data_IF_701715261139
#
_entry.id   IF_701715261139
#
_cell.length_a   1.000
_cell.length_b   1.000
_cell.length_c   1.000
_cell.angle_alpha   90.00
_cell.angle_beta   90.00
_cell.angle_gamma   90.00
#
_symmetry.space_group_name_H-M   'P 1'
#
loop_
_entity.id
_entity.type
_entity.pdbx_description
1 polymer ?
#
# COMPACT_ATOMS: atom_id res chain seq x y z
N UNK A 1 38.13 -32.13 38.50
CA UNK A 1 36.67 -31.92 38.12
C UNK A 1 36.69 -31.06 37.02
N UNK A 2 36.28 -31.78 35.43
CA UNK A 2 36.52 -31.24 34.46
C UNK A 2 35.13 -31.11 33.89
N UNK A 3 34.40 -29.53 34.06
CA UNK A 3 33.36 -29.30 33.38
C UNK A 3 33.28 -29.10 32.21
N UNK A 4 32.67 -30.14 31.56
CA UNK A 4 32.13 -29.36 30.07
C UNK A 4 31.43 -29.09 29.47
N UNK A 5 31.62 -28.54 28.57
CA UNK A 5 30.84 -27.17 28.00
C UNK A 5 30.01 -27.35 26.99
N UNK A 6 28.52 -27.77 27.21
CA UNK A 6 27.83 -28.16 26.22
C UNK A 6 27.61 -27.38 25.18
N UNK A 7 27.48 -27.10 24.13
CA UNK A 7 27.23 -26.09 23.09
C UNK A 7 25.84 -25.72 23.34
N UNK A 8 25.09 -23.95 23.31
CA UNK A 8 23.94 -24.07 23.10
C UNK A 8 23.46 -24.43 21.40
N UNK A 9 22.95 -25.20 21.52
CA UNK A 9 22.05 -25.35 19.76
C UNK A 9 21.34 -24.22 20.08
N UNK A 10 21.40 -23.00 19.14
CA UNK A 10 20.50 -22.06 18.68
C UNK A 10 19.57 -23.36 17.46
N UNK A 11 18.43 -23.22 17.54
CA UNK A 11 17.39 -24.43 17.16
C UNK A 11 16.77 -23.61 16.25
N UNK A 12 17.34 -23.72 15.18
CA UNK A 12 17.10 -23.47 13.60
C UNK A 12 16.16 -23.51 13.29
N UNK A 13 15.31 -24.75 13.13
CA UNK A 13 14.22 -24.84 13.05
C UNK A 13 12.71 -23.63 13.19
N UNK A 14 13.27 -23.18 14.66
CA UNK A 14 12.74 -22.47 15.41
C UNK A 14 12.19 -20.72 14.94
N UNK A 15 13.92 -20.79 14.63
CA UNK A 15 13.89 -19.44 14.03
C UNK A 15 13.52 -19.35 12.44
N UNK A 16 13.56 -20.43 11.40
CA UNK A 16 13.03 -20.95 10.05
C UNK A 16 11.72 -20.40 10.35
N UNK A 17 10.94 -20.69 11.37
CA UNK A 17 9.05 -21.17 11.38
C UNK A 17 8.97 -19.32 11.78
N UNK A 18 9.38 -18.67 12.59
CA UNK A 18 9.61 -17.41 12.73
C UNK A 18 9.93 -16.54 12.04
N UNK A 19 10.93 -16.40 10.80
CA UNK A 19 10.63 -15.32 9.51
C UNK A 19 9.83 -15.96 8.79
N UNK A 20 9.22 -17.07 8.72
CA UNK A 20 8.27 -17.37 8.07
C UNK A 20 6.67 -16.80 7.98
N UNK A 21 6.70 -16.75 9.92
CA UNK A 21 5.67 -16.52 10.53
C UNK A 21 5.53 -14.72 10.13
N UNK A 22 6.74 -14.04 10.49
CA UNK A 22 6.94 -12.64 9.72
C UNK A 22 7.07 -12.18 8.66
N UNK A 23 7.36 -12.91 7.73
CA UNK A 23 7.19 -12.85 6.58
C UNK A 23 5.27 -12.79 5.86
N UNK A 24 4.70 -13.76 6.42
CA UNK A 24 3.80 -13.91 5.70
C UNK A 24 2.70 -12.41 6.52
N UNK A 25 2.75 -12.31 7.83
CA UNK A 25 2.46 -10.88 8.68
C UNK A 25 2.77 -9.82 7.66
N UNK A 26 3.92 -9.80 7.57
CA UNK A 26 4.28 -8.31 6.55
C UNK A 26 3.61 -8.64 5.46
N UNK A 27 3.43 -9.43 4.47
CA UNK A 27 2.79 -10.05 3.81
C UNK A 27 1.30 -9.55 3.51
N UNK A 28 0.62 -10.38 4.82
CA UNK A 28 -0.46 -9.57 5.03
C UNK A 28 -1.03 -8.76 5.24
N UNK A 29 -0.19 -7.69 5.74
CA UNK A 29 -0.43 -6.22 6.12
C UNK A 29 -0.12 -5.30 4.78
N UNK A 30 0.84 -5.67 4.32
CA UNK A 30 0.65 -4.95 2.70
C UNK A 30 -0.14 -5.19 1.81
N UNK A 31 -0.85 -6.33 1.95
CA UNK A 31 -2.42 -6.31 1.14
C UNK A 31 -3.27 -5.56 1.65
N UNK A 32 -3.37 -5.35 2.96
CA UNK A 32 -4.56 -4.48 3.56
C UNK A 32 -4.33 -3.35 3.35
N UNK A 33 -2.92 -2.82 3.40
CA UNK A 33 -2.63 -1.41 2.93
C UNK A 33 -3.09 -1.16 1.62
N UNK A 34 -2.53 -2.39 0.60
CA UNK A 34 -3.38 -1.89 -0.33
C UNK A 34 -4.73 -1.91 -0.99
N UNK A 35 -5.42 -2.78 -0.26
CA UNK A 35 -6.45 -2.61 -0.19
C UNK A 35 -7.45 -1.42 0.45
N UNK A 36 -6.89 -0.76 1.47
CA UNK A 36 -7.19 0.36 1.75
C UNK A 36 -6.87 1.42 0.55
N UNK A 37 -6.03 1.36 -0.17
CA UNK A 37 -5.53 2.36 -1.14
C UNK A 37 -6.76 1.58 -2.21
N UNK A 38 -7.14 0.58 -2.80
CA UNK A 38 -8.11 0.47 -3.70
C UNK A 38 -9.42 0.86 -3.59
N UNK A 39 -9.56 0.69 -2.29
CA UNK A 39 -10.89 1.16 -1.82
C UNK A 39 -11.15 2.79 -1.72
N UNK A 40 -10.32 3.38 -1.42
CA UNK A 40 -9.98 4.68 -1.41
C UNK A 40 -10.09 5.58 -2.96
N UNK A 41 -9.27 4.45 -3.46
CA UNK A 41 -9.48 4.96 -5.18
C UNK A 41 -10.82 4.59 -5.97
N UNK A 42 -11.21 3.51 -5.16
CA UNK A 42 -12.94 3.68 -5.57
C UNK A 42 -13.79 4.64 -5.44
N UNK A 43 -13.53 5.08 -4.31
CA UNK A 43 -14.47 6.22 -3.52
C UNK A 43 -14.10 7.48 -3.92
N UNK A 44 -12.58 7.82 -4.08
CA UNK A 44 -12.15 9.16 -4.91
C UNK A 44 -12.56 9.49 -6.40
N UNK A 45 -12.71 8.47 -7.09
CA UNK A 45 -12.92 8.28 -8.50
C UNK A 45 -13.69 9.59 -8.97
N UNK A 46 -15.03 9.44 -8.56
CA UNK A 46 -16.14 10.46 -9.27
C UNK A 46 -15.81 11.99 -9.00
N UNK A 47 -14.61 12.21 -8.10
CA UNK A 47 -14.59 13.22 -8.25
C UNK A 47 -13.55 13.88 -8.29
N UNK A 48 -12.73 12.84 -9.43
CA UNK A 48 -11.80 13.38 -10.49
C UNK A 48 -12.43 13.44 -11.84
N UNK A 49 -11.44 14.88 -12.46
CA UNK A 49 -12.43 15.03 -14.09
C UNK A 49 -11.54 13.90 -14.86
N UNK A 50 -12.54 14.12 -15.88
CA UNK A 50 -11.95 13.30 -16.70
C UNK A 50 -10.51 13.32 -17.44
N UNK A 51 -9.75 14.54 -17.28
CA UNK A 51 -8.04 14.84 -17.38
C UNK A 51 -7.29 14.40 -16.55
N UNK A 52 -8.10 14.53 -15.11
CA UNK A 52 -7.16 13.41 -14.11
C UNK A 52 -6.95 12.24 -14.04
N UNK A 53 -8.34 11.35 -14.35
CA UNK A 53 -8.22 10.00 -14.99
C UNK A 53 -7.58 9.69 -16.06
N UNK A 54 -7.24 10.49 -16.91
CA UNK A 54 -6.64 9.87 -18.46
C UNK A 54 -4.85 10.20 -17.78
N UNK A 55 -5.11 11.13 -16.91
CA UNK A 55 -3.59 11.37 -16.58
C UNK A 55 -2.92 10.23 -15.95
N UNK A 56 -4.03 9.41 -15.10
CA UNK A 56 -3.68 8.72 -14.32
C UNK A 56 -3.29 7.47 -14.85
N UNK A 57 -4.62 6.86 -15.87
CA UNK A 57 -4.02 5.92 -17.00
C UNK A 57 -2.77 5.94 -17.27
N UNK A 58 -2.70 6.90 -17.94
CA UNK A 58 -0.93 7.03 -18.55
C UNK A 58 -0.06 6.86 -17.54
N UNK A 59 -0.10 7.66 -16.49
CA UNK A 59 1.19 7.49 -15.65
C UNK A 59 1.14 5.88 -15.17
N UNK A 60 0.05 4.73 -15.20
CA UNK A 60 0.10 3.74 -14.25
C UNK A 60 0.89 2.54 -15.99
N UNK A 61 0.27 3.37 -17.20
CA UNK A 61 0.65 2.13 -18.13
C UNK A 61 2.65 2.49 -18.38
N UNK A 62 3.13 3.35 -17.73
CA UNK A 62 4.05 3.83 -17.80
C UNK A 62 5.70 2.65 -17.29
N UNK A 63 4.59 2.64 -16.05
CA UNK A 63 5.43 1.41 -15.06
C UNK A 63 6.36 2.19 -14.44
N UNK A 64 6.07 3.75 -14.28
CA UNK A 64 7.02 4.61 -12.87
C UNK A 64 6.78 4.41 -11.83
N UNK A 65 8.28 3.82 -11.22
CA UNK A 65 8.10 4.10 -9.47
C UNK A 65 7.79 5.22 -9.27
N UNK A 66 6.92 4.78 -8.46
CA UNK A 66 6.27 5.97 -7.50
C UNK A 66 7.78 5.94 -6.50
N UNK A 67 7.90 7.29 -6.35
CA UNK A 67 8.74 8.18 -5.30
C UNK A 67 8.44 7.95 -3.73
N UNK A 68 9.82 8.50 -3.01
CA UNK A 68 9.06 8.63 -1.55
C UNK A 68 8.38 9.52 -1.16
N UNK A 69 8.06 10.54 -2.39
CA UNK A 69 6.99 11.48 -2.24
C UNK A 69 5.44 11.84 -2.90
N UNK A 70 5.41 10.31 -3.89
CA UNK A 70 4.25 9.82 -4.00
C UNK A 70 3.35 10.03 -3.30
N UNK A 71 3.28 9.52 -1.77
CA UNK A 71 2.15 9.62 -0.87
C UNK A 71 1.69 10.63 -0.60
N UNK A 72 2.77 11.48 -0.65
CA UNK A 72 3.07 13.07 0.13
C UNK A 72 1.75 13.70 -1.10
N UNK A 73 2.46 13.71 -2.60
CA UNK A 73 1.94 14.45 -3.26
C UNK A 73 0.00 13.57 -3.59
N UNK A 74 -0.16 12.75 -3.52
CA UNK A 74 -1.45 11.79 -3.17
C UNK A 74 -2.01 12.56 -2.10
N UNK A 75 -1.62 13.17 -0.76
CA UNK A 75 -2.20 13.42 -0.23
C UNK A 75 -2.72 14.87 -0.13
N UNK A 76 -2.01 15.77 -1.03
CA UNK A 76 -2.29 17.01 -0.78
C UNK A 76 -2.94 17.05 -2.29
N UNK A 77 -3.06 15.96 -3.05
CA UNK A 77 -4.08 15.54 -4.25
C UNK A 77 -5.54 15.50 -3.52
N UNK A 78 -5.43 14.86 -2.97
CA UNK A 78 -6.61 14.11 -2.25
C UNK A 78 -7.36 15.20 -1.76
N UNK A 79 -6.66 16.28 -0.57
CA UNK A 79 -7.52 17.38 0.50
C UNK A 79 -7.50 18.49 -0.71
N UNK A 80 -7.23 18.35 -1.46
CA UNK A 80 -7.60 19.73 -2.93
C UNK A 80 -8.80 19.58 -3.16
N UNK A 81 -9.29 17.63 -3.25
CA UNK A 81 -10.47 17.31 -4.08
C UNK A 81 -11.42 17.45 -2.56
N UNK A 82 -11.30 18.10 -1.77
CA UNK A 82 -12.09 17.34 -0.03
C UNK A 82 -12.15 15.81 0.29
N UNK A 83 -11.07 15.16 -0.22
CA UNK A 83 -11.15 13.73 0.18
C UNK A 83 -9.90 13.71 1.63
N UNK A 84 -10.60 12.95 2.37
CA UNK A 84 -9.38 12.78 3.81
C UNK A 84 -9.58 11.08 3.95
N UNK A 85 -8.24 11.07 4.49
CA UNK A 85 -8.22 9.41 4.80
C UNK A 85 -8.87 9.31 6.33
N UNK A 86 -9.23 8.37 6.64
CA UNK A 86 -9.48 8.05 7.83
C UNK A 86 -8.52 7.94 8.98
N UNK A 87 -8.43 7.75 10.40
CA UNK A 87 -7.16 7.92 11.08
C UNK A 87 -6.26 6.37 10.84
N UNK A 88 -7.35 5.20 10.56
CA UNK A 88 -6.86 4.11 10.20
C UNK A 88 -6.23 3.55 9.14
N UNK A 89 -6.48 4.40 8.31
CA UNK A 89 -6.08 4.45 6.44
C UNK A 89 -4.87 5.18 6.83
N UNK A 90 -4.50 6.43 7.42
CA UNK A 90 -2.90 6.58 8.08
C UNK A 90 -2.54 6.06 8.37
N UNK A 91 -2.41 5.15 9.31
CA UNK A 91 -1.64 4.42 10.35
C UNK A 91 -1.19 3.01 9.91
N UNK A 92 -1.84 2.49 8.54
CA UNK A 92 -1.51 1.63 7.80
C UNK A 92 -0.49 1.70 6.93
N UNK A 93 -0.64 3.36 6.58
CA UNK A 93 0.90 4.00 5.67
C UNK A 93 2.11 4.11 6.18
N UNK A 94 1.25 4.73 7.39
CA UNK A 94 3.03 5.17 7.91
C UNK A 94 3.79 4.32 8.47
N UNK A 95 3.84 2.56 7.88
CA UNK A 95 4.51 2.21 8.86
C UNK A 95 5.83 1.64 7.90
N UNK A 96 5.97 2.20 6.93
CA UNK A 96 7.33 2.09 5.60
C UNK A 96 7.09 2.67 4.54
N UNK A 97 7.98 2.92 4.08
CA UNK A 97 8.36 3.20 2.12
C UNK A 97 7.61 2.06 1.73
N UNK A 98 7.53 0.58 1.39
CA UNK A 98 7.32 -0.36 0.99
C UNK A 98 5.37 -0.25 1.27
N UNK A 99 5.01 0.18 2.27
CA UNK A 99 3.38 0.30 2.77
C UNK A 99 3.06 1.64 1.69
N UNK A 100 3.84 2.34 1.63
CA UNK A 100 3.51 3.84 1.48
C UNK A 100 3.42 3.52 -0.33
N UNK A 101 3.99 2.77 -0.72
CA UNK A 101 4.02 2.65 -2.21
C UNK A 101 3.04 1.68 -2.50
N UNK A 102 2.38 0.37 -1.68
CA UNK A 102 1.54 -0.54 -1.43
C UNK A 102 0.39 0.07 -2.02
N UNK A 103 0.09 1.37 -0.76
CA UNK A 103 -1.24 2.19 -0.68
C UNK A 103 -1.38 2.55 -1.93
N UNK A 104 -0.50 3.82 -2.41
CA UNK A 104 -0.69 4.56 -3.54
C UNK A 104 -0.48 3.52 -4.91
N UNK A 105 -0.09 2.70 -5.09
CA UNK A 105 -0.55 1.73 -6.34
C UNK A 105 -1.79 1.26 -6.05
N UNK A 106 -2.19 0.62 -5.01
CA UNK A 106 -3.91 0.34 -4.54
C UNK A 106 -4.60 1.34 -4.77
N UNK A 107 -4.52 2.41 -4.54
CA UNK A 107 -4.87 3.60 -4.86
C UNK A 107 -5.18 4.35 -6.89
N UNK A 108 -4.34 3.80 -7.25
CA UNK A 108 -3.85 3.96 -8.50
C UNK A 108 -4.85 3.10 -9.26
N UNK A 109 -4.88 1.90 -9.09
CA UNK A 109 -6.12 0.43 -9.30
C UNK A 109 -7.25 0.69 -9.08
N UNK A 110 -7.63 1.30 -7.79
CA UNK A 110 -9.43 1.52 -7.40
C UNK A 110 -9.70 2.79 -8.33
N UNK A 111 -9.16 3.48 -8.96
CA UNK A 111 -9.27 4.49 -9.58
C UNK A 111 -9.55 4.25 -11.01
N UNK A 112 -8.90 3.12 -11.67
CA UNK A 112 -8.39 2.92 -13.03
C UNK A 112 -9.74 2.16 -12.80
N UNK A 113 -10.26 1.14 -11.87
CA UNK A 113 -10.96 -0.17 -11.94
C UNK A 113 -12.48 0.84 -11.52
N UNK A 114 -12.69 2.18 -11.27
CA UNK A 114 -14.20 2.38 -11.06
C UNK A 114 -13.57 3.39 -12.18
N UNK A 115 -13.48 4.03 -13.22
CA UNK A 115 -13.28 4.17 -14.40
C UNK A 115 -13.54 3.74 -15.45
N UNK A 116 -13.12 2.74 -15.44
CA UNK A 116 -13.08 1.52 -16.41
C UNK A 116 -14.71 0.78 -16.14
N UNK A 117 -14.87 0.44 -15.16
CA UNK A 117 -16.39 0.19 -14.72
C UNK A 117 -17.43 1.07 -14.96
N UNK A 118 -17.25 2.53 -15.82
CA UNK A 118 -18.08 3.43 -15.41
C UNK A 118 -18.73 3.94 -13.95
N UNK A 119 -18.36 3.80 -12.93
CA UNK A 119 -18.33 3.78 -11.72
C UNK A 119 -18.17 5.55 -11.09
N UNK A 120 -17.51 5.88 -12.20
CA UNK A 120 -17.63 7.56 -11.85
C UNK A 120 -18.87 8.64 -12.48
N UNK A 121 -19.69 7.69 -12.54
CA UNK A 121 -21.22 8.98 -12.46
C UNK A 121 -21.15 9.42 -14.25
N UNK A 122 -20.34 9.37 -14.86
CA UNK A 122 -20.38 9.79 -16.46
C UNK A 122 -20.18 9.41 -17.74
#
# INVERSE_FOLDING_TARGET
MSTTLVPVTINTETQTKLVESLQSAQNALLEQVKQAGIELGIKSAPNLSYKELRRIARTSKLSLTLDENALSSLLAFLEFHGLKLNENELDLVLLGTTSKVAFVNGWIEGVLYAAWNGLTGR
#
